data_IF_578939568003
#
_entry.id   IF_578939568003
#
_cell.length_a   1.000
_cell.length_b   1.000
_cell.length_c   1.000
_cell.angle_alpha   90.00
_cell.angle_beta   90.00
_cell.angle_gamma   90.00
#
_symmetry.space_group_name_H-M   'P 1'
#
loop_
_entity.id
_entity.type
_entity.pdbx_description
1 polymer ?
#
# COMPACT_ATOMS: atom_id res chain seq x y z
N UNK A 1 47.70 -21.00 10.88
CA UNK A 1 47.23 -19.67 10.45
C UNK A 1 46.78 -19.71 9.24
N UNK A 2 47.12 -20.15 8.33
CA UNK A 2 46.67 -20.17 7.24
C UNK A 2 45.84 -20.05 6.69
N UNK A 3 45.31 -21.79 7.39
CA UNK A 3 43.61 -22.42 6.95
C UNK A 3 42.63 -21.21 7.68
N UNK A 4 42.78 -20.77 8.79
CA UNK A 4 41.75 -19.63 9.33
C UNK A 4 41.80 -18.54 8.50
N UNK A 5 43.02 -17.87 7.52
CA UNK A 5 42.64 -16.82 6.73
C UNK A 5 41.99 -17.23 5.62
N UNK A 6 41.85 -18.56 5.38
CA UNK A 6 41.35 -18.82 3.98
C UNK A 6 39.97 -19.00 3.90
N UNK A 7 39.57 -19.05 5.57
CA UNK A 7 38.06 -19.93 5.82
C UNK A 7 37.56 -18.26 6.08
N UNK A 8 38.13 -17.27 6.44
CA UNK A 8 37.82 -15.71 7.14
C UNK A 8 37.29 -15.42 4.97
N UNK A 9 37.95 -15.30 4.64
CA UNK A 9 38.89 -14.76 2.87
C UNK A 9 37.40 -15.37 2.48
N UNK A 10 36.88 -17.21 2.32
CA UNK A 10 36.21 -17.48 1.62
C UNK A 10 34.26 -17.06 2.47
N UNK A 11 34.38 -16.96 3.61
CA UNK A 11 33.19 -16.27 4.18
C UNK A 11 32.92 -14.85 3.88
N UNK A 12 33.82 -13.67 3.52
CA UNK A 12 33.58 -12.49 2.91
C UNK A 12 33.13 -12.62 1.48
N UNK A 13 34.00 -13.05 0.96
CA UNK A 13 33.34 -13.18 -0.86
C UNK A 13 31.89 -13.75 -1.00
N UNK A 14 31.53 -14.98 0.19
CA UNK A 14 30.28 -15.26 0.24
C UNK A 14 29.00 -13.88 0.12
N UNK A 15 29.56 -13.38 1.19
CA UNK A 15 28.67 -12.27 1.39
C UNK A 15 28.72 -11.26 0.81
N UNK A 16 29.63 -10.76 -0.50
CA UNK A 16 29.90 -9.75 -1.28
C UNK A 16 28.80 -10.21 -2.69
N UNK A 17 28.74 -11.39 -2.72
CA UNK A 17 27.57 -12.06 -3.82
C UNK A 17 26.52 -12.04 -3.45
N UNK A 18 25.72 -11.03 -2.27
CA UNK A 18 24.32 -10.94 -2.34
C UNK A 18 23.58 -9.67 -2.45
N UNK A 19 24.77 -9.16 -2.87
CA UNK A 19 24.25 -7.33 -3.20
C UNK A 19 23.77 -7.43 -4.53
N UNK A 20 22.58 -7.93 -5.47
CA UNK A 20 21.76 -7.49 -6.15
C UNK A 20 21.56 -5.98 -6.46
N UNK A 21 22.07 -4.84 -7.45
CA UNK A 21 21.49 -3.99 -7.66
C UNK A 21 20.15 -3.78 -7.74
N UNK A 22 19.59 -5.16 -8.15
CA UNK A 22 17.66 -4.87 -8.20
C UNK A 22 16.59 -4.32 -7.39
N UNK A 23 17.50 -3.96 -6.13
CA UNK A 23 16.34 -4.21 -4.52
C UNK A 23 15.82 -2.90 -3.99
N UNK A 24 16.18 -1.80 -5.25
CA UNK A 24 15.59 -0.36 -4.80
C UNK A 24 14.59 -0.40 -5.83
N UNK A 25 15.14 -1.18 -7.17
CA UNK A 25 13.76 -0.82 -8.28
C UNK A 25 12.55 -1.99 -7.65
N UNK A 26 12.57 -3.16 -7.14
CA UNK A 26 11.62 -3.87 -6.65
C UNK A 26 11.17 -3.34 -5.76
N UNK A 27 11.86 -2.84 -4.57
CA UNK A 27 10.94 -2.26 -3.42
C UNK A 27 10.59 -0.73 -3.83
N UNK A 28 10.74 -0.02 -4.76
CA UNK A 28 9.79 0.86 -5.31
C UNK A 28 8.67 0.81 -5.97
N UNK A 29 8.59 -0.79 -6.66
CA UNK A 29 7.28 -0.79 -7.17
C UNK A 29 6.52 -1.47 -5.95
N UNK A 30 7.08 -2.01 -5.33
CA UNK A 30 6.77 -2.63 -4.05
C UNK A 30 5.28 -1.44 -3.06
N UNK A 31 6.63 -0.75 -2.95
CA UNK A 31 5.72 0.92 -2.26
C UNK A 31 4.96 1.78 -2.94
N UNK A 32 4.70 1.48 -4.29
CA UNK A 32 3.81 2.41 -5.09
C UNK A 32 2.39 1.36 -4.79
N UNK A 33 2.72 0.07 -4.99
CA UNK A 33 1.51 -0.98 -4.77
C UNK A 33 0.84 -1.06 -3.57
N UNK A 34 2.00 -0.52 -2.32
CA UNK A 34 1.31 -0.74 -0.77
C UNK A 34 0.83 0.63 -0.74
N UNK A 35 1.21 1.89 -1.32
CA UNK A 35 0.28 3.07 -1.17
C UNK A 35 -1.19 2.70 -2.08
N UNK A 36 -1.50 2.32 -3.40
CA UNK A 36 -2.47 1.90 -3.96
C UNK A 36 -3.91 1.06 -3.20
N UNK A 37 -2.76 -0.23 -2.45
CA UNK A 37 -3.52 -0.98 -1.54
C UNK A 37 -4.56 -0.27 -0.69
N UNK A 38 -3.31 0.79 0.58
CA UNK A 38 -3.89 1.57 1.36
C UNK A 38 -4.72 2.65 0.94
N UNK A 39 -5.48 3.56 -0.45
CA UNK A 39 -5.60 3.88 -0.61
C UNK A 39 -5.31 5.61 -0.55
N UNK A 40 -3.85 5.46 -0.43
CA UNK A 40 -2.70 6.47 -0.72
C UNK A 40 -2.78 7.12 -1.61
N UNK A 41 -3.64 7.82 -2.72
CA UNK A 41 -3.69 7.41 -3.80
C UNK A 41 -2.45 8.69 -4.53
N UNK A 42 -1.97 9.78 -3.28
CA UNK A 42 -1.40 10.79 -4.08
C UNK A 42 -0.17 10.59 -4.26
N UNK A 43 0.38 9.71 -2.32
CA UNK A 43 1.74 9.21 -2.53
C UNK A 43 2.01 8.32 -3.59
N UNK A 44 1.28 7.51 -3.86
CA UNK A 44 1.15 6.34 -5.28
C UNK A 44 1.66 7.28 -6.54
N UNK A 45 0.77 8.50 -6.83
CA UNK A 45 1.02 9.42 -7.83
C UNK A 45 2.58 10.18 -7.94
N UNK A 46 2.89 10.31 -6.74
CA UNK A 46 3.77 11.02 -6.43
C UNK A 46 5.03 10.10 -6.56
N UNK A 47 5.00 8.98 -6.81
CA UNK A 47 6.12 7.89 -7.02
C UNK A 47 6.20 7.49 -8.10
N UNK A 48 5.12 6.96 -8.81
CA UNK A 48 4.55 7.17 -10.11
C UNK A 48 5.09 7.97 -11.14
N UNK A 49 4.97 9.65 -10.79
CA UNK A 49 5.73 10.51 -12.26
C UNK A 49 7.09 10.31 -11.81
N UNK A 50 7.62 10.38 -10.85
CA UNK A 50 9.33 10.00 -10.78
C UNK A 50 9.72 9.10 -11.66
N UNK A 51 8.43 7.61 -11.47
CA UNK A 51 9.31 6.31 -12.11
C UNK A 51 9.14 6.50 -13.94
N UNK A 52 7.78 6.96 -13.71
CA UNK A 52 7.43 7.09 -15.20
C UNK A 52 8.34 8.24 -16.06
N UNK A 53 8.47 9.00 -15.40
CA UNK A 53 9.98 9.88 -16.46
C UNK A 53 10.74 9.08 -16.55
N UNK A 54 11.72 8.01 -15.63
CA UNK A 54 12.30 7.10 -16.03
C UNK A 54 12.20 6.27 -17.47
N UNK A 55 11.14 5.73 -16.74
CA UNK A 55 10.55 4.52 -17.92
C UNK A 55 9.22 5.14 -17.97
N UNK A 56 8.98 5.48 -19.54
CA UNK A 56 8.02 5.79 -19.98
C UNK A 56 6.85 4.75 -20.27
N UNK A 57 7.60 3.21 -21.03
CA UNK A 57 7.17 2.26 -21.12
C UNK A 57 6.68 0.94 -21.01
N UNK A 58 7.28 1.34 -19.57
CA UNK A 58 7.07 0.21 -18.24
C UNK A 58 5.35 -0.57 -18.00
N UNK A 59 4.98 -1.47 -18.47
CA UNK A 59 3.96 -1.95 -18.58
C UNK A 59 3.14 -1.97 -17.38
N UNK A 60 4.55 -2.32 -16.23
CA UNK A 60 4.15 -2.46 -14.75
C UNK A 60 3.69 -0.86 -14.00
N UNK A 61 4.55 -0.17 -14.53
CA UNK A 61 4.47 1.18 -14.15
C UNK A 61 2.58 1.89 -14.68
N UNK A 62 2.28 1.36 -15.88
CA UNK A 62 1.04 1.91 -17.08
C UNK A 62 -0.05 1.15 -16.08
N UNK A 63 0.23 0.04 -15.73
CA UNK A 63 -0.89 -0.87 -14.57
C UNK A 63 -1.18 0.36 -13.62
N UNK A 64 -0.13 0.16 -12.67
CA UNK A 64 0.15 1.58 -11.36
C UNK A 64 -1.02 2.62 -11.58
N UNK A 65 -0.46 3.31 -12.55
CA UNK A 65 -1.09 4.42 -13.17
C UNK A 65 -2.56 4.13 -13.27
N UNK A 66 -3.19 3.36 -14.36
CA UNK A 66 -4.41 3.04 -14.55
C UNK A 66 -4.96 2.55 -13.17
N UNK A 67 -4.48 1.92 -12.23
CA UNK A 67 -5.63 1.20 -11.14
C UNK A 67 -5.25 3.35 -10.16
N UNK A 68 -4.45 3.64 -10.03
CA UNK A 68 -4.23 5.21 -8.93
C UNK A 68 -5.65 5.87 -10.80
N UNK A 69 -5.91 6.32 -11.23
CA UNK A 69 -6.60 6.37 -11.74
C UNK A 69 -8.15 6.18 -12.08
N UNK A 70 -8.17 5.08 -11.34
CA UNK A 70 -9.39 3.91 -11.29
C UNK A 70 -9.51 4.22 -9.97
N UNK A 71 -8.96 4.62 -8.61
CA UNK A 71 -8.91 4.75 -7.54
C UNK A 71 -9.79 6.54 -6.96
N UNK A 72 -9.14 7.08 -7.99
CA UNK A 72 -9.45 8.58 -7.80
C UNK A 72 -10.83 8.44 -8.47
N UNK A 73 -10.96 8.02 -9.48
CA UNK A 73 -12.69 8.47 -10.35
C UNK A 73 -13.20 7.84 -9.61
N UNK A 74 -13.45 6.67 -8.42
CA UNK A 74 -14.07 6.11 -7.84
C UNK A 74 -14.48 7.01 -6.59
N UNK A 75 -13.22 7.67 -6.09
CA UNK A 75 -13.55 8.33 -4.75
C UNK A 75 -14.35 9.82 -5.26
N UNK A 76 -13.63 10.16 -6.54
CA UNK A 76 -14.73 11.51 -7.22
C UNK A 76 -15.91 10.62 -7.43
N UNK A 77 -16.52 9.96 -7.78
CA UNK A 77 -17.67 9.28 -7.99
C UNK A 77 -18.47 9.09 -6.77
N UNK A 78 -18.21 8.93 -5.50
CA UNK A 78 -18.81 8.52 -4.23
C UNK A 78 -19.15 10.05 -3.86
N UNK A 79 -17.88 11.30 -3.95
CA UNK A 79 -18.35 12.46 -3.80
C UNK A 79 -19.06 13.25 -4.80
N UNK A 80 -20.03 12.11 -5.69
CA UNK A 80 -21.07 12.65 -6.44
C UNK A 80 -20.34 13.53 -7.44
N UNK A 81 -19.47 14.33 -7.51
CA UNK A 81 -18.47 14.60 -9.00
C UNK A 81 -18.47 13.86 -10.32
N UNK A 82 -19.57 13.81 -10.77
CA UNK A 82 -19.45 12.55 -12.38
C UNK A 82 -18.70 12.90 -13.28
N UNK A 83 -18.82 14.39 -13.43
CA UNK A 83 -17.96 14.89 -14.58
C UNK A 83 -16.28 14.75 -14.60
N UNK A 84 -15.68 15.54 -13.29
CA UNK A 84 -14.32 14.68 -13.08
C UNK A 84 -14.15 13.50 -12.64
N UNK A 85 -15.00 12.39 -12.07
CA UNK A 85 -14.92 11.14 -12.12
C UNK A 85 -14.39 10.61 -13.89
N UNK A 86 -15.72 10.75 -14.46
CA UNK A 86 -15.25 9.91 -15.83
C UNK A 86 -14.22 10.43 -16.51
N UNK A 87 -13.74 11.65 -16.48
CA UNK A 87 -12.72 12.14 -16.76
C UNK A 87 -11.37 11.23 -16.73
N UNK A 88 -11.34 10.65 -15.39
CA UNK A 88 -10.36 10.02 -15.43
C UNK A 88 -10.94 7.94 -15.50
N UNK A 89 -12.03 8.11 -15.70
CA UNK A 89 -12.08 6.54 -16.12
C UNK A 89 -12.08 6.35 -17.72
N UNK A 90 -12.51 7.47 -18.29
CA UNK A 90 -11.68 7.75 -19.76
C UNK A 90 -10.04 7.45 -19.67
N UNK A 91 -9.61 7.66 -18.98
CA UNK A 91 -8.14 7.40 -19.09
C UNK A 91 -7.65 6.19 -19.19
N UNK A 92 -8.36 5.74 -17.38
CA UNK A 92 -8.14 4.34 -17.36
C UNK A 92 -8.70 3.33 -18.37
N UNK A 93 -9.85 3.64 -19.05
CA UNK A 93 -10.77 3.12 -19.53
C UNK A 93 -9.59 2.66 -21.13
N UNK A 94 -9.21 3.35 -21.72
CA UNK A 94 -7.89 3.57 -22.74
C UNK A 94 -6.86 2.75 -22.46
N UNK A 95 -6.23 2.40 -21.41
CA UNK A 95 -5.34 1.05 -21.18
C UNK A 95 -6.16 0.43 -20.12
N UNK A 96 -7.15 -0.13 -20.09
CA UNK A 96 -7.13 -1.28 -19.11
C UNK A 96 -9.12 -1.37 -19.82
N UNK A 97 -9.17 -1.91 -20.91
CA UNK A 97 -10.96 -1.95 -21.28
C UNK A 97 -11.31 -2.59 -21.05
N UNK A 98 -10.61 -4.19 -20.75
CA UNK A 98 -11.36 -5.79 -20.33
C UNK A 98 -11.63 -5.45 -18.60
N UNK A 99 -11.27 -4.58 -18.39
CA UNK A 99 -11.28 -4.62 -17.15
C UNK A 99 -13.01 -4.56 -16.76
N UNK A 100 -14.23 -5.48 -16.35
CA UNK A 100 -15.43 -5.34 -15.99
C UNK A 100 -15.87 -4.43 -14.95
N UNK A 101 -15.43 -4.00 -13.88
CA UNK A 101 -15.77 -3.33 -13.06
C UNK A 101 -15.59 -1.73 -13.78
N UNK A 102 -14.73 -1.43 -14.30
CA UNK A 102 -14.38 -0.07 -15.06
C UNK A 102 -15.24 0.07 -16.22
N UNK A 103 -15.54 -0.94 -16.98
CA UNK A 103 -16.06 -1.15 -18.24
C UNK A 103 -17.73 -0.57 -17.94
N UNK A 104 -18.17 -1.55 -16.97
CA UNK A 104 -19.57 -0.81 -16.44
C UNK A 104 -19.62 0.69 -15.65
N UNK A 105 -18.66 1.13 -14.91
CA UNK A 105 -18.43 2.67 -14.42
C UNK A 105 -18.74 3.29 -15.72
N UNK A 106 -17.99 3.27 -16.47
CA UNK A 106 -17.48 4.00 -17.89
C UNK A 106 -18.80 4.31 -18.61
N UNK A 107 -19.67 2.81 -18.85
CA UNK A 107 -20.64 2.79 -19.44
C UNK A 107 -22.24 3.68 -19.06
N UNK A 108 -22.14 3.62 -17.67
CA UNK A 108 -22.73 3.96 -16.98
C UNK A 108 -23.17 5.58 -17.28
N UNK A 109 -21.56 6.21 -17.12
CA UNK A 109 -21.53 7.71 -17.36
C UNK A 109 -21.33 8.13 -18.70
N UNK A 110 -20.94 7.21 -19.78
CA UNK A 110 -20.81 7.81 -21.12
C UNK A 110 -22.38 8.41 -21.44
N UNK A 111 -21.99 8.84 -22.42
CA UNK A 111 -23.31 9.51 -23.37
C UNK A 111 -24.19 10.18 -22.28
N UNK A 112 -23.79 10.89 -21.19
CA UNK A 112 -25.33 11.21 -20.39
C UNK A 112 -24.61 12.75 -19.63
N UNK A 113 -24.98 13.62 -19.45
CA UNK A 113 -24.99 15.36 -19.64
C UNK A 113 -24.69 15.13 -17.96
N UNK A 114 -22.96 15.11 -17.83
CA UNK A 114 -22.28 15.15 -16.39
C UNK A 114 -22.32 16.14 -15.72
N UNK A 115 -22.29 16.38 -14.57
CA UNK A 115 -22.21 17.70 -13.57
C UNK A 115 -21.76 17.25 -12.18
N UNK A 116 -20.17 18.17 -11.72
CA UNK A 116 -20.31 17.41 -10.40
C UNK A 116 -21.07 18.45 -9.62
N UNK A 117 -21.17 17.64 -8.35
CA UNK A 117 -22.07 18.55 -7.28
C UNK A 117 -20.89 18.72 -6.84
N UNK A 118 -21.08 20.39 -6.19
CA UNK A 118 -20.72 21.17 -5.40
C UNK A 118 -21.21 20.54 -4.10
N UNK A 119 -20.84 20.60 -2.98
CA UNK A 119 -21.23 20.89 -2.01
C UNK A 119 -21.31 22.22 -1.25
N UNK A 120 -22.10 23.38 -1.75
CA UNK A 120 -22.13 24.77 -1.28
C UNK A 120 -22.80 23.92 0.31
N UNK A 121 -22.19 24.23 1.23
CA UNK A 121 -22.34 24.48 2.56
C UNK A 121 -23.61 25.21 2.84
N UNK A 122 -25.02 24.75 3.24
CA UNK A 122 -25.86 25.54 3.21
C UNK A 122 -25.34 26.42 4.42
N UNK A 123 -24.98 27.82 4.41
CA UNK A 123 -24.90 28.95 5.31
C UNK A 123 -26.24 28.54 5.97
N UNK A 124 -26.11 28.08 7.88
CA UNK A 124 -27.41 28.34 8.47
C UNK A 124 -28.26 29.23 7.86
N UNK A 125 -29.53 28.92 7.29
CA UNK A 125 -30.70 29.08 7.74
C UNK A 125 -31.49 28.41 8.54
N UNK A 126 -31.29 28.77 10.38
CA UNK A 126 -32.30 27.63 10.80
C UNK A 126 -33.78 28.31 10.51
N UNK A 127 -34.66 27.32 9.72
CA UNK A 127 -36.05 27.36 10.13
C UNK A 127 -36.37 25.92 10.19
N UNK A 128 -37.00 25.88 11.54
CA UNK A 128 -37.28 24.90 12.34
C UNK A 128 -38.94 24.67 11.55
N UNK A 129 -39.20 23.20 10.85
CA UNK A 129 -40.66 22.84 10.68
C UNK A 129 -39.96 21.48 11.25
N UNK A 130 -41.14 20.73 11.94
CA UNK A 130 -41.42 19.35 11.98
C UNK A 130 -42.04 18.95 11.00
N UNK A 131 -41.50 17.93 11.03
CA UNK A 131 -42.73 16.58 10.27
C UNK A 131 -42.06 15.45 10.58
N UNK A 132 -43.15 14.44 11.21
CA UNK A 132 -42.43 12.95 11.14
C UNK A 132 -42.95 12.03 9.74
N UNK A 133 -42.12 11.28 10.30
CA UNK A 133 -42.58 9.50 9.38
C UNK A 133 -42.48 8.38 10.28
N UNK A 134 -42.68 7.61 10.86
CA UNK A 134 -42.09 6.10 10.84
C UNK A 134 -42.22 5.44 9.44
N UNK A 135 -41.60 4.37 9.55
CA UNK A 135 -41.64 3.46 8.67
C UNK A 135 -40.15 2.57 8.85
N UNK A 136 -39.93 1.81 10.15
CA UNK A 136 -40.48 0.54 9.85
C UNK A 136 -38.89 -0.36 8.59
N UNK A 137 -38.06 -0.74 9.54
CA UNK A 137 -37.15 -1.74 9.02
C UNK A 137 -35.87 -1.93 9.81
N UNK A 138 -36.02 -2.56 11.01
CA UNK A 138 -34.97 -2.74 11.91
C UNK A 138 -34.69 -4.48 11.44
N UNK A 139 -34.33 -4.72 10.84
CA UNK A 139 -33.87 -6.16 10.78
C UNK A 139 -32.63 -6.53 9.59
N UNK A 140 -31.42 -5.74 8.99
CA UNK A 140 -30.54 -6.30 7.77
C UNK A 140 -29.67 -5.40 8.48
N UNK A 141 -29.51 -4.52 9.64
CA UNK A 141 -28.68 -3.42 9.58
C UNK A 141 -27.47 -3.76 10.15
N UNK A 142 -28.03 -5.10 11.47
CA UNK A 142 -27.15 -5.68 12.69
C UNK A 142 -26.01 -7.11 11.87
N UNK A 143 -26.31 -7.39 10.47
CA UNK A 143 -25.38 -8.52 9.93
C UNK A 143 -23.75 -7.94 9.82
N UNK A 144 -23.52 -6.11 9.01
CA UNK A 144 -22.95 -6.00 8.90
C UNK A 144 -21.77 -5.37 10.00
N UNK A 145 -22.27 -5.00 10.79
CA UNK A 145 -21.78 -4.47 11.61
C UNK A 145 -21.02 -5.60 12.87
N UNK A 146 -21.51 -6.31 12.29
CA UNK A 146 -21.46 -8.17 13.29
C UNK A 146 -20.16 -8.72 12.13
N UNK A 147 -19.84 -8.68 11.20
CA UNK A 147 -18.99 -9.24 10.48
C UNK A 147 -17.31 -8.11 10.79
N UNK A 148 -17.93 -6.95 11.10
CA UNK A 148 -17.39 -5.59 10.60
C UNK A 148 -16.38 -5.88 11.96
N UNK A 149 -16.88 -6.29 12.99
CA UNK A 149 -16.23 -6.44 14.37
C UNK A 149 -15.23 -8.18 14.42
N UNK A 150 -15.65 -8.77 13.80
CA UNK A 150 -15.17 -10.13 13.91
C UNK A 150 -13.89 -9.73 12.95
N UNK A 151 -13.95 -8.70 11.82
CA UNK A 151 -12.42 -8.44 10.90
C UNK A 151 -11.64 -7.89 11.82
N UNK A 152 -12.46 -6.85 12.60
CA UNK A 152 -11.62 -5.49 13.40
C UNK A 152 -10.48 -6.68 14.19
N UNK A 153 -11.70 -8.24 14.62
CA UNK A 153 -10.83 -8.40 15.88
C UNK A 153 -9.81 -9.85 15.21
N UNK A 154 -9.98 -9.54 13.83
CA UNK A 154 -8.74 -10.49 13.44
C UNK A 154 -7.84 -9.42 13.03
N UNK A 155 -7.93 -8.76 12.05
CA UNK A 155 -6.91 -7.65 12.10
C UNK A 155 -6.24 -7.61 13.52
N UNK A 156 -6.38 -7.30 14.63
CA UNK A 156 -5.74 -7.31 15.82
C UNK A 156 -5.28 -8.69 16.26
N UNK A 157 -5.59 -9.45 16.22
CA UNK A 157 -4.77 -11.01 16.30
C UNK A 157 -4.01 -11.18 15.25
N UNK A 158 -3.93 -10.42 14.21
CA UNK A 158 -2.94 -10.55 13.29
C UNK A 158 -1.92 -9.10 13.93
N UNK A 159 -1.94 -8.44 13.91
CA UNK A 159 -1.17 -7.55 14.06
C UNK A 159 -0.41 -7.92 15.92
N UNK A 160 -1.05 -8.58 16.60
CA UNK A 160 -0.25 -8.80 17.51
C UNK A 160 0.80 -10.21 17.02
N UNK A 161 0.34 -10.73 16.44
CA UNK A 161 0.97 -11.95 15.79
C UNK A 161 2.08 -11.24 15.49
N UNK A 162 2.21 -10.47 14.70
CA UNK A 162 3.41 -9.77 13.92
C UNK A 162 4.14 -8.58 14.55
N UNK A 163 3.79 -8.56 15.96
CA UNK A 163 4.73 -8.05 16.94
C UNK A 163 5.38 -8.82 17.63
N UNK A 164 4.55 -10.39 17.86
CA UNK A 164 5.34 -11.11 18.39
C UNK A 164 6.55 -11.72 17.33
N UNK A 165 6.20 -11.90 16.49
CA UNK A 165 7.79 -12.41 15.44
C UNK A 165 8.60 -11.42 15.06
N UNK A 166 8.20 -10.40 14.97
CA UNK A 166 9.10 -9.12 15.27
C UNK A 166 9.67 -8.83 16.31
N UNK A 167 9.52 -9.52 17.59
CA UNK A 167 10.03 -9.53 18.70
C UNK A 167 11.09 -10.55 18.85
N UNK A 168 10.61 -11.67 18.36
CA UNK A 168 11.54 -12.64 18.12
C UNK A 168 13.28 -12.67 17.10
N UNK A 169 12.49 -12.31 15.86
CA UNK A 169 13.30 -11.68 14.93
C UNK A 169 14.37 -10.56 15.74
N UNK A 170 13.81 -9.75 16.65
CA UNK A 170 15.17 -8.47 16.39
C UNK A 170 15.96 -9.14 18.11
N UNK A 171 15.45 -10.22 18.57
CA UNK A 171 16.32 -10.95 19.58
C UNK A 171 17.46 -11.66 19.07
N UNK A 172 16.72 -12.53 18.07
CA UNK A 172 17.75 -13.98 17.47
C UNK A 172 18.78 -12.72 16.43
N UNK A 173 18.69 -11.25 15.94
CA UNK A 173 19.69 -10.61 15.83
C UNK A 173 20.49 -10.20 16.81
N UNK A 174 20.09 -9.72 18.01
CA UNK A 174 20.63 -9.29 18.95
C UNK A 174 21.71 -10.25 19.28
N UNK A 175 20.89 -11.82 19.21
CA UNK A 175 22.39 -13.02 20.04
C UNK A 175 23.23 -13.28 18.41
N UNK A 176 22.80 -13.31 17.79
CA UNK A 176 23.90 -13.17 16.77
C UNK A 176 24.89 -12.32 16.92
N UNK A 177 24.75 -10.66 16.99
CA UNK A 177 25.69 -9.62 17.54
C UNK A 177 26.28 -10.10 18.33
N UNK A 178 25.75 -10.43 19.50
CA UNK A 178 26.24 -10.90 20.80
C UNK A 178 27.46 -11.79 20.35
N UNK A 179 27.17 -13.10 19.93
CA UNK A 179 27.77 -14.35 19.37
C UNK A 179 29.11 -13.11 18.93
N UNK A 180 29.00 -12.54 17.53
CA UNK A 180 30.35 -12.30 16.82
C UNK A 180 30.92 -11.43 18.03
N UNK A 181 30.71 -10.74 18.88
CA UNK A 181 31.28 -9.64 19.84
C UNK A 181 32.18 -10.38 20.35
N UNK A 182 31.66 -12.03 21.00
CA UNK A 182 32.33 -12.59 21.77
C UNK A 182 33.58 -13.28 21.56
N UNK A 183 33.18 -13.49 19.81
CA UNK A 183 34.23 -14.27 19.07
C UNK A 183 35.46 -12.79 18.49
N UNK A 184 35.09 -11.59 18.50
CA UNK A 184 35.87 -10.83 18.64
C UNK A 184 36.99 -9.98 19.53
N UNK A 185 36.05 -10.79 20.83
CA UNK A 185 37.32 -10.27 22.26
C UNK A 185 37.83 -11.12 22.58
N UNK A 186 37.43 -12.92 22.17
CA UNK A 186 38.70 -13.92 22.39
C UNK A 186 39.76 -13.56 21.57
N UNK A 187 39.88 -13.21 19.89
CA UNK A 187 40.81 -12.86 19.19
C UNK A 187 41.47 -11.56 19.69
N UNK A 188 40.86 -10.49 20.33
CA UNK A 188 41.88 -9.75 20.97
C UNK A 188 42.74 -10.14 22.20
N UNK A 189 41.98 -11.16 23.17
CA UNK A 189 42.86 -11.62 24.18
C UNK A 189 43.55 -12.29 23.72
N UNK A 190 43.45 -13.30 22.71
CA UNK A 190 44.61 -14.10 22.06
C UNK A 190 45.76 -13.07 21.36
N UNK A 191 45.09 -12.08 20.73
CA UNK A 191 46.07 -11.29 19.66
C UNK A 191 46.97 -10.85 21.00
N UNK A 192 46.87 -9.99 21.84
CA UNK A 192 47.42 -9.58 23.28
C UNK A 192 47.93 -10.36 24.05
N UNK A 193 47.92 -11.52 23.96
CA UNK A 193 48.73 -12.62 24.81
C UNK A 193 49.96 -13.45 24.04
N UNK A 194 50.33 -12.59 22.68
CA UNK A 194 51.49 -13.04 22.16
C UNK A 194 52.33 -12.02 22.06
#
# INVERSE_FOLDING_TARGET
MKNILSSILLSLVFSASIYSQSTDENNSYQQIKDFIDSNRVVEAQSLLDEWIKINPNDVTLQLYQTEVWIKVADQKYKERKFKTAFSYYEKAFSNWPNNPSLRARYMELKDKKLVDHVSSSPILKTRYSGFGSQSSEIGSLNIPFQEMNESLKQIRDEIHNLQEKSYHFYLTLALISFSILLQCFILLKLGFRR
#
